data_IF_526656509088
#
_entry.id   IF_526656509088
#
_cell.length_a   1.000
_cell.length_b   1.000
_cell.length_c   1.000
_cell.angle_alpha   90.00
_cell.angle_beta   90.00
_cell.angle_gamma   90.00
#
_symmetry.space_group_name_H-M   'P 1'
#
loop_
_entity.id
_entity.type
_entity.pdbx_description
1 polymer ?
#
# COMPACT_ATOMS: atom_id res chain seq x y z
N UNK A 1 -3.61 27.64 -9.73
CA UNK A 1 -2.89 26.62 -8.75
C UNK A 1 -1.80 26.25 -8.37
N UNK A 2 -1.23 25.80 -7.87
CA UNK A 2 -0.18 25.06 -7.34
C UNK A 2 0.10 23.47 -7.90
N UNK A 3 0.53 22.60 -8.39
CA UNK A 3 0.42 21.33 -8.92
C UNK A 3 1.80 20.53 -8.48
N UNK A 4 1.60 20.06 -7.47
CA UNK A 4 2.30 19.13 -6.56
C UNK A 4 2.60 17.51 -7.46
N UNK A 5 3.84 17.09 -7.22
CA UNK A 5 4.34 16.00 -7.92
C UNK A 5 5.40 15.25 -7.13
N UNK A 6 5.55 14.34 -6.24
CA UNK A 6 6.56 13.64 -5.35
C UNK A 6 6.83 12.17 -5.98
N UNK A 7 7.85 11.91 -6.10
CA UNK A 7 7.95 10.74 -6.14
C UNK A 7 9.50 10.08 -5.71
N UNK A 8 9.61 9.15 -4.68
CA UNK A 8 10.04 8.77 -3.57
C UNK A 8 10.23 7.48 -3.70
N UNK A 9 10.65 6.43 -2.83
CA UNK A 9 11.17 4.92 -2.34
C UNK A 9 10.67 4.92 -1.37
N UNK A 10 9.83 3.75 -1.15
CA UNK A 10 9.62 3.01 -0.08
C UNK A 10 10.81 3.24 1.26
N UNK A 11 10.35 3.83 2.31
CA UNK A 11 11.28 4.09 3.30
C UNK A 11 11.88 2.62 3.85
N UNK A 12 12.91 1.84 3.94
CA UNK A 12 13.18 1.10 4.57
C UNK A 12 13.12 1.20 6.24
N UNK A 13 13.42 2.42 6.43
CA UNK A 13 12.75 2.45 8.25
C UNK A 13 11.02 2.40 8.58
N UNK A 14 10.75 2.34 7.79
CA UNK A 14 9.16 1.92 7.80
C UNK A 14 8.81 0.85 7.76
N UNK A 15 9.55 0.19 6.55
CA UNK A 15 9.03 -1.66 6.69
C UNK A 15 9.62 -1.92 8.20
N UNK A 16 11.10 -1.95 8.29
CA UNK A 16 11.97 -2.47 9.72
C UNK A 16 10.78 -1.61 10.95
N UNK A 17 10.38 -0.96 10.67
CA UNK A 17 8.95 -0.41 12.29
C UNK A 17 8.49 -1.32 12.44
N UNK A 18 7.34 -1.49 11.29
CA UNK A 18 6.28 -2.48 10.98
C UNK A 18 7.15 -4.34 11.49
N UNK A 19 7.57 -4.41 10.97
CA UNK A 19 8.48 -5.90 10.94
C UNK A 19 8.83 -5.42 12.63
N UNK A 20 9.19 -4.55 13.32
CA UNK A 20 9.98 -4.87 14.94
C UNK A 20 8.76 -4.46 15.55
N UNK A 21 7.22 -4.59 14.76
CA UNK A 21 5.77 -4.99 15.93
C UNK A 21 5.14 -6.36 15.73
N UNK A 22 5.90 -7.45 14.73
CA UNK A 22 5.85 -8.45 14.28
C UNK A 22 4.88 -8.54 13.26
N UNK A 23 4.92 -7.34 12.17
CA UNK A 23 4.64 -7.95 10.67
C UNK A 23 5.84 -8.31 10.07
N UNK A 24 5.48 -9.17 8.96
CA UNK A 24 6.31 -9.81 7.93
C UNK A 24 6.99 -8.45 6.51
N UNK A 25 7.85 -9.29 6.22
CA UNK A 25 8.11 -7.29 5.42
C UNK A 25 7.29 -7.43 4.24
N UNK A 26 6.52 -8.52 3.85
CA UNK A 26 5.38 -8.36 2.39
C UNK A 26 4.43 -7.93 2.57
N UNK A 27 4.41 -7.94 4.04
CA UNK A 27 2.77 -7.29 4.89
C UNK A 27 2.69 -6.14 4.89
N UNK A 28 4.25 -5.73 5.50
CA UNK A 28 5.12 -4.46 5.69
C UNK A 28 4.69 -3.51 4.64
N UNK A 29 5.47 -4.06 3.65
CA UNK A 29 5.73 -3.12 2.33
C UNK A 29 3.88 -3.11 1.98
N UNK A 30 2.96 -4.10 1.46
CA UNK A 30 1.92 -3.79 1.26
C UNK A 30 0.94 -2.97 2.28
N UNK A 31 1.15 -2.79 3.32
CA UNK A 31 0.25 -2.03 4.43
C UNK A 31 0.99 -0.68 3.82
N UNK A 32 1.92 -0.13 3.68
CA UNK A 32 2.53 1.33 3.14
C UNK A 32 1.96 1.61 2.07
N UNK A 33 2.09 0.44 0.89
CA UNK A 33 1.38 1.39 -0.30
C UNK A 33 0.32 1.20 -0.70
N UNK A 34 -0.58 0.62 0.28
CA UNK A 34 -2.06 0.87 0.77
C UNK A 34 -2.56 2.38 1.13
N UNK A 35 -1.75 2.45 2.26
CA UNK A 35 -1.67 3.64 2.77
C UNK A 35 -1.60 4.92 1.91
N UNK A 36 -0.59 4.97 1.10
CA UNK A 36 -0.43 5.54 -0.04
C UNK A 36 -1.16 5.75 -1.04
N UNK A 37 -1.50 4.47 -1.56
CA UNK A 37 -2.60 4.62 -2.84
C UNK A 37 -4.01 5.11 -1.99
N UNK A 38 -4.37 5.44 -0.85
CA UNK A 38 -5.76 5.38 -0.43
C UNK A 38 -6.53 4.88 -1.24
N UNK A 39 -6.61 3.20 -1.27
CA UNK A 39 -7.54 2.53 -1.87
C UNK A 39 -9.11 2.32 -1.26
N UNK A 40 -9.44 2.85 -0.67
CA UNK A 40 -10.69 3.39 0.52
C UNK A 40 -11.61 4.49 -0.36
N UNK A 41 -12.01 4.12 -1.45
CA UNK A 41 -12.94 4.65 -2.58
C UNK A 41 -14.74 5.16 -1.85
N UNK A 42 -14.58 6.54 -1.18
CA UNK A 42 -15.91 6.82 -0.73
C UNK A 42 -17.43 6.58 -1.71
N UNK A 43 -18.11 5.84 -0.87
CA UNK A 43 -19.73 5.25 -1.95
C UNK A 43 -19.21 4.30 -3.05
N UNK A 44 -18.13 3.77 -2.88
CA UNK A 44 -17.62 2.20 -3.21
C UNK A 44 -18.45 1.00 -2.64
N UNK A 45 -19.14 0.63 -3.39
CA UNK A 45 -20.22 -0.91 -2.79
C UNK A 45 -18.82 -2.05 -2.46
N UNK A 46 -19.67 -2.08 -0.98
CA UNK A 46 -18.87 -2.99 -0.73
C UNK A 46 -18.10 -4.87 -1.47
N UNK A 47 -18.83 -5.04 -2.14
CA UNK A 47 -18.48 -6.12 -3.01
C UNK A 47 -17.65 -5.65 -4.39
N UNK A 48 -17.00 -4.59 -4.19
CA UNK A 48 -16.45 -3.99 -5.42
C UNK A 48 -14.94 -3.57 -4.56
N UNK A 49 -14.82 -3.27 -3.17
CA UNK A 49 -13.72 -2.96 -2.51
C UNK A 49 -12.11 -4.25 -2.40
N UNK A 50 -12.93 -5.39 -2.75
CA UNK A 50 -12.00 -6.62 -2.77
C UNK A 50 -10.88 -6.50 -4.33
N UNK A 51 -11.41 -5.70 -5.11
CA UNK A 51 -10.84 -5.65 -6.43
C UNK A 51 -9.79 -4.86 -6.83
N UNK A 52 -9.49 -3.65 -5.99
CA UNK A 52 -8.59 -2.75 -5.83
C UNK A 52 -7.47 -3.19 -5.17
N UNK A 53 -8.15 -4.16 -3.57
CA UNK A 53 -7.13 -4.77 -2.69
C UNK A 53 -6.31 -6.31 -3.37
N UNK A 54 -7.20 -6.52 -4.43
CA UNK A 54 -6.39 -7.93 -4.54
C UNK A 54 -5.57 -7.43 -5.83
N UNK A 55 -5.36 -6.50 -6.46
CA UNK A 55 -4.62 -5.53 -7.71
C UNK A 55 -3.41 -5.56 -7.24
N UNK A 56 -3.26 -4.79 -6.19
CA UNK A 56 -2.27 -3.99 -5.28
C UNK A 56 -1.16 -5.23 -4.91
N UNK A 57 -2.44 -6.04 -3.94
CA UNK A 57 -1.75 -7.46 -3.80
C UNK A 57 -0.82 -8.23 -4.33
N UNK A 58 -1.46 -8.49 -5.54
CA UNK A 58 -0.76 -9.53 -6.75
C UNK A 58 0.24 -8.54 -7.17
N UNK A 59 -0.08 -7.30 -7.68
CA UNK A 59 1.14 -6.18 -8.28
C UNK A 59 2.48 -6.44 -7.43
N UNK A 60 2.38 -6.03 -5.86
CA UNK A 60 3.12 -6.02 -4.93
C UNK A 60 4.09 -7.76 -5.57
N UNK A 61 3.46 -8.76 -5.16
CA UNK A 61 4.00 -10.11 -5.39
C UNK A 61 4.89 -10.41 -6.38
N UNK A 62 4.02 -10.17 -7.66
CA UNK A 62 5.24 -9.95 -8.60
C UNK A 62 6.63 -8.93 -9.10
N UNK A 63 6.71 -7.87 -7.93
CA UNK A 63 8.17 -7.45 -7.47
C UNK A 63 8.93 -7.74 -6.38
N UNK A 64 8.34 -9.11 -6.14
CA UNK A 64 9.20 -10.12 -5.05
C UNK A 64 9.67 -10.91 -5.21
#
# INVERSE_FOLDING_TARGET
MPHEFAADKIDQREIAYLMARGVDEEEAVSTIARGFLNVDIEGLPAGLREKPDKAVSETLKDLM
#
